data_IF_981466422444
#
_entry.id   IF_981466422444
#
_cell.length_a   1.000
_cell.length_b   1.000
_cell.length_c   1.000
_cell.angle_alpha   90.00
_cell.angle_beta   90.00
_cell.angle_gamma   90.00
#
_symmetry.space_group_name_H-M   'P 1'
#
loop_
_entity.id
_entity.type
_entity.pdbx_description
1 polymer ?
#
# COMPACT_ATOMS: atom_id res chain seq x y z
N UNK A 1 -31.83 18.38 -21.71
CA UNK A 1 -30.61 18.57 -20.82
C UNK A 1 -30.84 18.21 -19.42
N UNK A 2 -31.93 17.77 -18.76
CA UNK A 2 -31.91 17.35 -17.57
C UNK A 2 -31.35 16.02 -17.17
N UNK A 3 -31.55 14.78 -18.13
CA UNK A 3 -30.88 13.53 -18.19
C UNK A 3 -29.52 13.72 -18.74
N UNK A 4 -28.59 14.56 -19.49
CA UNK A 4 -27.56 15.18 -19.30
C UNK A 4 -26.55 15.26 -18.33
N UNK A 5 -27.42 16.46 -17.32
CA UNK A 5 -26.91 16.62 -15.94
C UNK A 5 -26.35 15.87 -15.00
N UNK A 6 -27.37 14.48 -15.36
CA UNK A 6 -27.41 13.58 -14.11
C UNK A 6 -26.47 12.74 -14.79
N UNK A 7 -26.34 12.31 -15.93
CA UNK A 7 -25.04 11.58 -16.17
C UNK A 7 -23.67 12.38 -15.96
N UNK A 8 -23.53 13.92 -16.09
CA UNK A 8 -21.92 14.41 -15.60
C UNK A 8 -21.83 14.42 -13.96
N UNK A 9 -23.04 14.18 -13.44
CA UNK A 9 -22.93 14.16 -11.89
C UNK A 9 -22.81 12.98 -11.54
N UNK A 10 -23.27 11.50 -12.27
CA UNK A 10 -22.47 10.48 -11.88
C UNK A 10 -21.59 10.02 -12.64
N UNK A 11 -20.54 10.71 -13.17
CA UNK A 11 -19.58 10.43 -13.76
C UNK A 11 -18.71 11.27 -12.52
N UNK A 12 -19.26 12.42 -12.66
CA UNK A 12 -18.12 12.82 -11.30
C UNK A 12 -17.73 12.25 -10.04
N UNK A 13 -18.76 11.86 -9.94
CA UNK A 13 -18.73 11.37 -8.56
C UNK A 13 -18.22 9.32 -8.96
N UNK A 14 -18.35 9.33 -9.88
CA UNK A 14 -17.58 7.91 -10.05
C UNK A 14 -15.98 8.15 -9.95
N UNK A 15 -15.47 9.67 -10.21
CA UNK A 15 -13.85 9.89 -10.38
C UNK A 15 -13.89 10.00 -8.92
N UNK A 16 -14.79 10.51 -8.22
CA UNK A 16 -13.90 10.89 -6.77
C UNK A 16 -13.69 9.84 -5.35
N UNK A 17 -14.52 8.79 -6.18
CA UNK A 17 -13.62 7.11 -5.43
C UNK A 17 -12.29 6.99 -5.59
N UNK A 18 -12.17 7.38 -6.50
CA UNK A 18 -10.36 6.79 -7.03
C UNK A 18 -9.40 7.34 -6.44
N UNK A 19 -9.58 8.37 -5.57
CA UNK A 19 -8.80 9.64 -4.85
C UNK A 19 -8.21 8.64 -3.78
N UNK A 20 -8.86 7.88 -2.76
CA UNK A 20 -8.32 7.79 -1.56
C UNK A 20 -7.32 6.08 -1.42
N UNK A 21 -6.44 6.36 -2.45
CA UNK A 21 -5.51 5.46 -2.16
C UNK A 21 -4.63 5.79 -0.47
N UNK A 22 -4.83 6.60 -0.69
CA UNK A 22 -3.58 6.87 0.91
C UNK A 22 -4.44 6.38 1.93
N UNK A 23 -3.81 5.99 2.80
CA UNK A 23 -4.29 5.63 4.72
C UNK A 23 -3.07 5.89 5.45
N UNK A 24 -3.45 5.80 6.50
CA UNK A 24 -2.25 5.56 7.66
C UNK A 24 -2.58 4.05 8.10
N UNK A 25 -1.28 3.05 7.81
CA UNK A 25 -0.87 1.71 8.27
C UNK A 25 0.04 2.19 9.49
N UNK A 26 -0.47 1.59 10.59
CA UNK A 26 0.28 1.50 11.70
C UNK A 26 1.38 2.82 12.16
N UNK A 27 0.19 3.60 11.42
CA UNK A 27 0.79 5.26 12.46
C UNK A 27 1.26 6.07 11.03
N UNK A 28 1.62 5.70 10.36
CA UNK A 28 2.60 5.80 8.54
C UNK A 28 1.42 5.87 7.55
N UNK A 29 1.48 7.36 6.70
CA UNK A 29 0.54 7.52 5.54
C UNK A 29 1.37 6.25 4.52
N UNK A 30 0.35 5.89 4.06
CA UNK A 30 0.53 4.69 3.27
C UNK A 30 -0.01 4.50 1.44
N UNK A 31 0.48 4.47 0.82
CA UNK A 31 -0.73 3.74 -0.40
C UNK A 31 -0.80 2.33 0.12
N UNK A 32 -2.37 2.26 -0.31
CA UNK A 32 -2.91 0.69 0.20
C UNK A 32 -4.04 0.98 -1.23
N UNK A 33 -3.29 -0.65 -1.81
CA UNK A 33 -4.17 -1.51 -3.30
C UNK A 33 -4.87 -2.53 -3.21
N UNK A 34 -5.88 -2.95 -3.22
CA UNK A 34 -6.24 -3.78 -2.65
C UNK A 34 -7.64 -4.59 -3.37
N UNK A 35 -7.53 -5.56 -3.71
CA UNK A 35 -8.65 -6.17 -4.29
C UNK A 35 -8.90 -7.27 -3.73
N UNK A 36 -9.85 -8.37 -4.57
CA UNK A 36 -10.27 -9.49 -4.39
C UNK A 36 -9.23 -10.69 -4.07
N UNK A 37 -7.72 -10.61 -4.24
CA UNK A 37 -7.27 -11.59 -4.13
C UNK A 37 -5.79 -10.85 -3.68
N UNK A 38 -5.50 -9.70 -3.34
CA UNK A 38 -3.96 -8.89 -2.47
C UNK A 38 -4.19 -8.22 -2.06
N UNK A 39 -3.66 -7.94 -1.00
CA UNK A 39 -3.27 -6.65 -0.27
C UNK A 39 -1.98 -5.86 -0.42
N UNK A 40 -1.63 -4.97 -0.82
CA UNK A 40 -0.56 -4.14 -1.00
C UNK A 40 -0.36 -2.93 -0.09
N UNK A 41 0.46 -3.24 0.74
CA UNK A 41 0.92 -1.38 1.09
C UNK A 41 2.35 -0.99 1.39
N UNK A 42 2.30 0.62 0.53
CA UNK A 42 3.38 1.08 0.16
C UNK A 42 3.72 2.64 1.20
N UNK A 43 4.78 2.42 1.83
CA UNK A 43 5.02 3.72 2.83
C UNK A 43 5.24 5.02 1.97
N UNK A 44 4.63 6.03 1.51
CA UNK A 44 5.22 6.83 0.99
C UNK A 44 6.05 7.65 1.36
N UNK A 45 6.88 7.91 2.61
CA UNK A 45 7.75 8.21 3.26
C UNK A 45 9.27 7.73 2.52
N UNK A 46 9.24 6.78 1.88
CA UNK A 46 10.67 5.94 1.39
C UNK A 46 10.45 4.67 0.41
N UNK A 47 9.26 4.28 -0.32
CA UNK A 47 8.80 3.68 -0.71
C UNK A 47 9.05 2.23 -0.48
N UNK A 48 8.60 1.68 0.89
CA UNK A 48 8.65 0.70 1.34
C UNK A 48 7.66 -0.02 1.01
N UNK A 49 7.77 -1.14 0.87
CA UNK A 49 6.84 -2.44 0.84
C UNK A 49 6.40 -3.15 1.98
N UNK A 50 5.94 -2.52 3.17
CA UNK A 50 5.78 -3.66 4.37
C UNK A 50 4.30 -4.78 4.43
N UNK A 51 3.73 -4.48 3.62
CA UNK A 51 3.05 -5.43 3.06
C UNK A 51 2.84 -5.81 1.45
N UNK A 52 2.36 -7.57 1.88
CA UNK A 52 2.21 -7.85 0.34
C UNK A 52 1.78 -8.99 1.16
N UNK A 53 0.56 -9.17 0.76
CA UNK A 53 -0.04 -10.50 0.90
C UNK A 53 -1.18 -11.19 0.35
N UNK A 54 -1.77 -12.10 0.37
CA UNK A 54 -3.45 -12.70 -0.17
C UNK A 54 -4.09 -12.45 0.30
N UNK A 55 -5.17 -12.29 0.30
CA UNK A 55 -6.62 -11.91 1.47
C UNK A 55 -6.88 -13.00 1.89
N UNK A 56 -6.36 -14.21 1.55
CA UNK A 56 -6.41 -15.69 2.16
C UNK A 56 -5.49 -16.22 2.97
N UNK A 57 -4.62 -15.35 2.95
CA UNK A 57 -3.08 -15.53 3.64
C UNK A 57 -2.72 -14.21 4.80
N UNK A 58 -2.40 -15.28 5.97
CA UNK A 58 -1.79 -14.00 6.96
C UNK A 58 -0.24 -13.72 6.74
N UNK A 59 0.57 -14.90 5.33
CA UNK A 59 1.52 -14.83 5.25
C UNK A 59 1.86 -13.52 4.60
N UNK A 60 3.08 -12.53 4.77
CA UNK A 60 3.64 -11.58 3.94
C UNK A 60 4.81 -12.05 3.36
N UNK A 61 5.17 -12.34 2.28
CA UNK A 61 6.69 -12.81 1.86
C UNK A 61 7.61 -11.74 1.80
N UNK A 62 7.02 -10.43 1.87
CA UNK A 62 8.07 -9.59 1.37
C UNK A 62 8.25 -8.80 2.71
N UNK A 63 8.02 -9.78 4.20
CA UNK A 63 8.49 -9.27 5.58
C UNK A 63 8.88 -10.44 6.27
N UNK A 64 10.32 -10.63 5.93
CA UNK A 64 10.79 -11.78 7.03
C UNK A 64 10.46 -11.24 8.57
N UNK A 65 9.69 -12.00 9.21
CA UNK A 65 9.74 -11.85 11.01
C UNK A 65 11.03 -11.52 11.53
N UNK A 66 10.62 -11.19 12.68
CA UNK A 66 11.77 -11.19 13.28
C UNK A 66 12.96 -12.21 13.59
N UNK A 67 13.97 -12.31 13.23
CA UNK A 67 15.02 -13.48 13.74
C UNK A 67 14.94 -13.84 14.74
N UNK A 68 14.65 -12.82 15.68
CA UNK A 68 14.96 -13.14 17.52
C UNK A 68 14.09 -12.09 18.40
N UNK A 69 13.75 -12.07 19.36
CA UNK A 69 12.90 -11.81 20.46
C UNK A 69 14.27 -10.62 20.43
N UNK A 70 13.65 -9.24 20.58
CA UNK A 70 14.72 -8.55 20.83
C UNK A 70 15.10 -7.77 19.41
N UNK A 71 14.85 -8.40 17.99
CA UNK A 71 15.29 -7.57 17.09
C UNK A 71 14.47 -6.35 17.19
N UNK A 72 14.65 -5.21 16.54
CA UNK A 72 14.20 -4.09 16.68
C UNK A 72 12.97 -3.90 15.36
N UNK A 73 12.15 -3.23 15.98
CA UNK A 73 11.00 -3.09 15.43
C UNK A 73 10.73 -2.41 14.20
N UNK A 74 11.65 -2.70 12.87
CA UNK A 74 12.24 -1.23 12.08
C UNK A 74 12.31 -1.85 10.32
N UNK A 75 13.08 -3.52 10.31
CA UNK A 75 12.89 -3.78 8.75
C UNK A 75 11.26 -3.33 8.39
N UNK A 76 11.01 -2.56 7.75
CA UNK A 76 10.10 -2.03 7.13
C UNK A 76 9.77 -2.70 6.06
N UNK A 77 9.64 -4.23 5.95
CA UNK A 77 9.75 -5.29 4.56
C UNK A 77 10.46 -4.67 3.72
N UNK A 78 10.45 -5.17 2.43
CA UNK A 78 11.25 -4.99 1.33
C UNK A 78 11.29 -3.60 0.70
N UNK A 79 12.27 -3.49 0.41
CA UNK A 79 12.60 -1.89 -0.55
C UNK A 79 12.61 -2.83 -1.72
N UNK A 80 12.40 -1.49 -3.36
CA UNK A 80 12.68 -2.00 -4.47
C UNK A 80 13.92 -0.94 -4.46
N UNK A 81 15.18 -1.65 -5.12
CA UNK A 81 16.45 -0.91 -4.86
C UNK A 81 16.24 -0.89 -6.63
N UNK A 82 15.19 0.44 -7.07
CA UNK A 82 15.67 0.22 -8.41
C UNK A 82 16.58 0.93 -8.73
N UNK A 83 18.23 0.24 -9.29
CA UNK A 83 19.41 0.54 -9.69
C UNK A 83 20.24 0.60 -8.67
N UNK A 84 19.79 0.46 -7.24
CA UNK A 84 21.31 0.59 -6.54
C UNK A 84 21.38 -0.69 -6.08
N UNK A 85 23.02 -1.34 -6.55
CA UNK A 85 23.44 -2.44 -5.30
C UNK A 85 24.29 -1.89 -4.15
N UNK A 86 23.78 -2.00 -2.91
CA UNK A 86 24.61 -1.62 -1.61
C UNK A 86 23.74 -1.38 -0.92
N UNK A 87 24.23 -1.44 1.20
CA UNK A 87 23.30 -0.78 1.91
C UNK A 87 22.16 0.44 1.92
N UNK A 88 21.21 0.63 2.25
CA UNK A 88 20.58 2.11 2.33
C UNK A 88 21.06 2.91 3.67
N UNK A 89 21.12 3.88 2.82
CA UNK A 89 21.97 4.88 3.64
C UNK A 89 21.10 5.47 4.54
#
# INVERSE_FOLDING_TARGET
MKIFRFNLIAIFLLFLTQVLAEERVQGRRSLVLENEKVRLVIDIAGGSIPEFRFIDSNLNPLNWGRRNPGDQPGSMGHFLCCDRWGPPS
#
